data_IF_344394116813
#
_entry.id   IF_344394116813
#
_cell.length_a   1.000
_cell.length_b   1.000
_cell.length_c   1.000
_cell.angle_alpha   90.00
_cell.angle_beta   90.00
_cell.angle_gamma   90.00
#
_symmetry.space_group_name_H-M   'P 1'
#
loop_
_entity.id
_entity.type
_entity.pdbx_description
1 polymer ?
#
# COMPACT_ATOMS: atom_id res chain seq x y z
N UNK A 1 41.26 -49.55 -65.38
CA UNK A 1 40.92 -48.07 -65.21
C UNK A 1 40.37 -47.89 -64.47
N UNK A 2 40.30 -46.99 -63.46
CA UNK A 2 39.14 -46.68 -62.23
C UNK A 2 38.48 -45.82 -62.12
N UNK A 3 37.25 -45.51 -62.27
CA UNK A 3 36.13 -44.46 -62.64
C UNK A 3 36.41 -43.26 -61.51
N UNK A 4 36.65 -42.09 -61.37
CA UNK A 4 37.29 -41.03 -60.87
C UNK A 4 35.96 -40.30 -59.56
N UNK A 5 35.83 -39.92 -58.70
CA UNK A 5 35.51 -39.60 -57.33
C UNK A 5 34.64 -38.81 -57.93
N UNK A 6 33.40 -37.95 -57.85
CA UNK A 6 32.84 -36.96 -57.65
C UNK A 6 32.56 -36.30 -56.15
N UNK A 7 33.51 -35.54 -55.63
CA UNK A 7 33.04 -34.75 -54.28
C UNK A 7 31.91 -33.91 -54.83
N UNK A 8 30.84 -34.59 -54.01
CA UNK A 8 29.78 -32.96 -53.70
C UNK A 8 29.79 -32.39 -52.39
N UNK A 9 30.26 -30.97 -52.93
CA UNK A 9 30.23 -29.99 -51.66
C UNK A 9 28.57 -29.18 -51.85
N UNK A 10 28.41 -29.89 -50.49
CA UNK A 10 27.10 -29.13 -49.60
C UNK A 10 27.57 -28.20 -49.02
N UNK A 11 26.77 -26.94 -49.85
CA UNK A 11 26.76 -25.76 -49.17
C UNK A 11 25.34 -25.47 -47.99
N UNK A 12 25.49 -25.32 -47.32
CA UNK A 12 24.63 -25.22 -46.63
C UNK A 12 24.40 -23.36 -45.99
N UNK A 13 23.66 -22.94 -46.47
CA UNK A 13 23.05 -21.27 -46.17
C UNK A 13 22.56 -21.79 -45.02
N UNK A 14 22.95 -21.27 -44.03
CA UNK A 14 22.16 -20.47 -42.91
C UNK A 14 21.90 -19.14 -43.34
N UNK A 15 19.81 -19.57 -43.24
CA UNK A 15 18.66 -18.17 -43.13
C UNK A 15 19.21 -17.85 -41.35
N UNK A 16 19.82 -16.36 -41.38
CA UNK A 16 18.98 -15.52 -40.14
C UNK A 16 18.20 -15.17 -40.21
N UNK A 17 16.97 -15.76 -39.96
CA UNK A 17 15.80 -15.10 -39.56
C UNK A 17 15.84 -14.25 -38.51
N UNK A 18 16.17 -12.73 -38.57
CA UNK A 18 16.06 -11.67 -37.64
C UNK A 18 14.81 -11.57 -37.83
N UNK A 19 14.08 -12.05 -35.93
CA UNK A 19 12.84 -11.83 -35.75
C UNK A 19 12.91 -9.89 -35.35
N UNK A 20 12.94 -9.16 -36.49
CA UNK A 20 12.23 -7.68 -35.72
C UNK A 20 11.50 -7.59 -34.70
N UNK A 21 11.78 -7.51 -33.41
CA UNK A 21 10.60 -7.04 -32.82
C UNK A 21 9.95 -5.57 -32.71
N UNK A 22 8.82 -5.69 -33.20
CA UNK A 22 7.95 -5.07 -33.55
C UNK A 22 8.19 -4.23 -31.88
N UNK A 23 8.26 -2.51 -32.63
CA UNK A 23 8.61 -1.67 -31.40
C UNK A 23 7.46 -1.66 -30.85
N UNK A 24 7.08 -1.74 -29.17
CA UNK A 24 5.89 -1.65 -28.23
C UNK A 24 5.25 -0.31 -28.62
N UNK A 25 3.74 -0.39 -28.74
CA UNK A 25 3.32 0.72 -29.34
C UNK A 25 3.35 1.92 -27.86
N UNK A 26 4.35 3.07 -28.47
CA UNK A 26 4.14 4.20 -27.41
C UNK A 26 2.52 4.54 -26.78
N UNK A 27 2.76 3.91 -24.98
CA UNK A 27 1.89 4.59 -24.63
C UNK A 27 1.17 6.05 -24.96
N UNK A 28 -0.19 5.97 -25.55
CA UNK A 28 -0.97 7.22 -25.56
C UNK A 28 -0.89 7.66 -24.46
N UNK A 29 -0.45 8.69 -24.38
CA UNK A 29 -0.29 9.54 -23.04
C UNK A 29 -1.59 9.77 -22.97
N UNK A 30 -2.54 9.17 -21.96
CA UNK A 30 -3.74 9.60 -21.84
C UNK A 30 -4.18 11.73 -21.43
N UNK A 31 -4.94 12.02 -22.75
CA UNK A 31 -4.80 13.17 -21.74
C UNK A 31 -6.00 13.69 -20.49
N UNK A 32 -4.90 13.87 -19.17
CA UNK A 32 -5.86 14.03 -17.85
C UNK A 32 -7.02 15.35 -18.54
N UNK A 33 -8.49 15.13 -18.46
CA UNK A 33 -8.88 16.45 -18.76
C UNK A 33 -8.76 17.73 -17.42
N UNK A 34 -8.58 18.68 -17.35
CA UNK A 34 -8.84 20.01 -16.30
C UNK A 34 -10.16 19.28 -15.78
N UNK A 35 -10.07 19.56 -14.45
CA UNK A 35 -11.14 19.60 -13.54
C UNK A 35 -12.11 20.84 -13.87
N UNK A 36 -13.41 19.92 -14.07
CA UNK A 36 -14.50 21.23 -13.88
C UNK A 36 -14.51 22.00 -12.60
N UNK A 37 -14.93 23.01 -12.25
CA UNK A 37 -14.93 24.15 -11.49
C UNK A 37 -16.43 23.71 -10.63
N UNK A 38 -15.66 23.83 -9.30
CA UNK A 38 -17.10 23.97 -8.63
C UNK A 38 -18.34 22.68 -8.78
N UNK A 39 -17.43 21.01 -8.70
CA UNK A 39 -18.14 20.12 -9.31
C UNK A 39 -17.62 19.31 -8.45
N UNK A 40 -17.84 17.71 -8.49
CA UNK A 40 -17.39 16.33 -7.94
C UNK A 40 -17.59 15.52 -9.93
N UNK A 41 -16.44 15.62 -10.94
CA UNK A 41 -16.51 14.73 -11.67
C UNK A 41 -15.84 13.51 -11.59
N UNK A 42 -16.66 12.73 -12.88
CA UNK A 42 -16.40 11.61 -13.03
C UNK A 42 -16.52 10.95 -14.25
N UNK A 43 -15.42 10.91 -15.10
CA UNK A 43 -15.24 10.13 -16.57
C UNK A 43 -14.92 8.67 -16.83
N UNK A 44 -16.28 7.63 -16.58
CA UNK A 44 -16.38 6.31 -16.82
C UNK A 44 -15.36 6.03 -17.99
N UNK A 45 -15.77 6.30 -18.78
CA UNK A 45 -14.65 5.97 -20.31
C UNK A 45 -13.30 6.46 -20.25
N UNK A 46 -12.52 7.12 -19.30
CA UNK A 46 -11.11 7.17 -19.18
C UNK A 46 -10.71 6.43 -18.30
N UNK A 47 -10.31 5.07 -18.63
CA UNK A 47 -9.87 4.32 -18.02
C UNK A 47 -8.33 4.96 -17.19
N UNK A 48 -8.08 4.48 -16.06
CA UNK A 48 -6.65 4.91 -15.53
C UNK A 48 -5.47 3.60 -14.87
N UNK A 49 -6.02 2.70 -15.51
CA UNK A 49 -6.23 1.17 -15.27
C UNK A 49 -6.12 0.58 -14.12
N UNK A 50 -5.67 -0.82 -13.66
CA UNK A 50 -6.17 -1.69 -12.65
C UNK A 50 -5.65 -1.25 -11.54
N UNK A 51 -6.70 -1.51 -10.46
CA UNK A 51 -6.44 -0.78 -8.83
C UNK A 51 -5.60 -2.18 -8.84
N UNK A 52 -4.58 -2.35 -7.77
CA UNK A 52 -3.96 -3.52 -7.13
C UNK A 52 -5.02 -3.33 -5.96
N UNK A 53 -5.20 -5.02 -5.87
CA UNK A 53 -6.26 -5.70 -4.52
C UNK A 53 -5.08 -5.76 -3.60
N UNK A 54 -3.84 -5.43 -3.74
CA UNK A 54 -2.60 -5.37 -2.74
C UNK A 54 -2.79 -4.00 -1.32
N UNK A 55 -3.67 -3.04 -2.28
CA UNK A 55 -3.56 -1.73 -1.25
C UNK A 55 -4.61 -1.76 0.05
N UNK A 56 -5.13 -2.98 0.29
CA UNK A 56 -6.16 -2.92 1.13
C UNK A 56 -5.30 -4.00 2.14
N UNK A 57 -4.01 -4.13 2.72
CA UNK A 57 -3.35 -4.71 3.49
C UNK A 57 -3.38 -3.68 4.61
N UNK A 58 -2.72 -4.97 5.57
CA UNK A 58 -2.71 -4.55 7.13
C UNK A 58 -1.29 -5.15 7.66
N UNK A 59 -0.88 -4.71 9.23
CA UNK A 59 0.43 -5.54 9.88
C UNK A 59 -0.18 -6.40 10.57
N UNK A 60 0.65 -7.44 10.96
CA UNK A 60 0.24 -8.34 11.93
C UNK A 60 1.63 -9.12 12.32
N UNK A 61 1.52 -9.85 13.98
CA UNK A 61 2.74 -10.21 14.71
C UNK A 61 2.49 -11.20 15.39
N UNK A 62 3.45 -12.10 16.02
CA UNK A 62 2.83 -13.22 17.09
C UNK A 62 2.64 -12.15 18.84
N UNK A 63 2.95 -10.55 18.86
CA UNK A 63 3.27 -9.77 19.95
C UNK A 63 1.41 -10.06 20.60
N UNK A 64 0.47 -9.75 19.78
CA UNK A 64 -0.91 -10.00 19.94
C UNK A 64 -1.45 -11.16 19.42
N UNK A 65 -2.45 -11.73 19.42
CA UNK A 65 -3.25 -12.62 19.42
C UNK A 65 -5.02 -11.99 19.22
N UNK A 66 -5.18 -12.18 17.96
CA UNK A 66 -7.06 -11.82 17.88
C UNK A 66 -7.66 -12.50 18.41
N UNK A 67 -8.08 -11.92 19.73
CA UNK A 67 -9.41 -12.36 20.41
C UNK A 67 -10.55 -13.43 19.76
N UNK A 68 -11.74 -13.95 20.16
CA UNK A 68 -12.31 -15.12 19.45
C UNK A 68 -13.71 -13.84 18.80
N UNK A 69 -13.94 -13.23 19.82
CA UNK A 69 -14.84 -12.32 19.19
C UNK A 69 -13.96 -11.23 18.17
N UNK A 70 -13.00 -10.96 17.86
CA UNK A 70 -12.49 -10.12 17.05
C UNK A 70 -12.25 -11.27 15.01
N UNK A 71 -12.43 -12.40 15.27
CA UNK A 71 -12.18 -13.23 13.94
C UNK A 71 -13.36 -12.67 13.04
N UNK A 72 -14.71 -12.85 13.74
CA UNK A 72 -15.88 -12.52 12.76
C UNK A 72 -15.27 -11.11 11.56
N UNK A 73 -14.65 -9.92 12.64
CA UNK A 73 -14.42 -8.83 11.98
C UNK A 73 -13.30 -9.07 11.33
N UNK A 74 -12.57 -9.81 11.38
CA UNK A 74 -10.98 -9.31 11.07
C UNK A 74 -11.86 -10.40 9.48
N UNK A 75 -12.15 -11.48 9.22
CA UNK A 75 -12.98 -12.40 8.34
C UNK A 75 -13.40 -10.88 7.40
N UNK A 76 -14.15 -10.38 8.11
CA UNK A 76 -15.19 -9.55 7.14
C UNK A 76 -14.57 -8.11 6.49
N UNK A 77 -13.41 -7.89 7.36
CA UNK A 77 -12.53 -6.77 7.39
C UNK A 77 -12.21 -6.10 5.62
N UNK A 78 -12.29 -7.06 4.62
CA UNK A 78 -11.58 -6.75 3.22
C UNK A 78 -10.34 -6.46 3.14
N UNK A 79 -9.48 -6.83 4.04
CA UNK A 79 -8.01 -7.30 4.12
C UNK A 79 -7.64 -7.79 3.10
N UNK A 80 -6.55 -7.53 2.21
CA UNK A 80 -6.26 -8.73 1.11
C UNK A 80 -4.85 -8.46 0.98
N UNK A 81 -3.94 -8.58 1.68
CA UNK A 81 -2.82 -8.76 2.30
C UNK A 81 -2.20 -8.51 3.81
N UNK A 82 -1.36 -9.09 4.44
CA UNK A 82 -1.00 -9.35 5.65
C UNK A 82 -0.01 -9.57 6.15
N UNK A 83 1.11 -8.23 5.93
CA UNK A 83 2.94 -8.17 6.64
C UNK A 83 2.82 -9.22 7.87
N UNK A 84 3.70 -10.05 7.71
CA UNK A 84 4.02 -10.76 9.33
C UNK A 84 5.29 -11.11 9.01
N UNK A 85 6.19 -11.16 10.16
CA UNK A 85 5.81 -10.38 11.42
C UNK A 85 6.14 -8.90 10.80
N UNK A 86 5.55 -7.83 11.31
CA UNK A 86 5.58 -6.53 10.91
C UNK A 86 6.27 -5.87 12.08
N UNK A 87 6.79 -4.93 12.42
CA UNK A 87 6.94 -4.15 12.97
C UNK A 87 8.87 -4.35 13.44
N UNK A 88 9.64 -3.74 14.56
CA UNK A 88 10.79 -4.25 14.92
C UNK A 88 10.91 -5.86 15.90
N UNK A 89 9.33 -6.17 15.95
CA UNK A 89 9.48 -7.24 16.86
C UNK A 89 10.09 -8.34 15.84
N UNK A 90 9.71 -8.28 14.77
CA UNK A 90 10.39 -9.29 13.60
C UNK A 90 12.01 -8.63 13.60
N UNK A 91 12.81 -8.40 13.87
CA UNK A 91 14.58 -7.88 13.89
C UNK A 91 14.73 -8.82 15.40
N UNK A 92 13.77 -8.33 16.44
CA UNK A 92 14.24 -9.03 17.47
C UNK A 92 14.11 -10.01 18.09
N UNK A 93 13.17 -10.65 16.94
CA UNK A 93 12.89 -12.41 17.23
C UNK A 93 13.42 -12.92 16.24
N UNK A 94 12.98 -15.01 16.40
CA UNK A 94 13.04 -15.51 15.33
C UNK A 94 11.71 -16.22 15.08
N UNK A 95 10.75 -16.12 14.04
CA UNK A 95 9.85 -16.72 13.59
C UNK A 95 9.28 -17.53 13.99
N UNK A 96 9.07 -18.13 14.48
CA UNK A 96 8.88 -20.16 14.59
C UNK A 96 8.13 -20.53 13.27
N UNK A 97 8.46 -21.58 12.83
CA UNK A 97 7.45 -22.72 12.03
C UNK A 97 6.09 -22.73 12.15
N UNK A 98 5.95 -22.95 13.52
CA UNK A 98 3.90 -22.88 13.99
C UNK A 98 3.72 -21.77 13.64
N UNK A 99 4.69 -20.92 13.97
CA UNK A 99 3.23 -19.00 13.95
C UNK A 99 3.46 -19.01 12.67
N UNK A 100 4.00 -19.36 11.41
CA UNK A 100 3.87 -19.10 9.79
C UNK A 100 2.13 -20.03 9.67
N UNK A 101 2.55 -21.31 10.07
CA UNK A 101 1.09 -22.13 10.22
C UNK A 101 0.29 -21.58 10.47
N UNK A 102 -0.10 -20.87 11.49
CA UNK A 102 -1.69 -19.94 12.17
C UNK A 102 -1.63 -19.16 11.08
N UNK A 103 -0.01 -18.41 11.22
CA UNK A 103 -0.51 -17.06 9.97
C UNK A 103 -1.39 -17.62 8.88
N UNK A 104 -1.02 -18.60 8.14
CA UNK A 104 -1.35 -19.10 6.35
C UNK A 104 -2.99 -19.85 7.19
N UNK A 105 -3.14 -20.79 8.34
CA UNK A 105 -4.36 -20.56 8.54
C UNK A 105 -5.22 -19.59 8.62
N UNK A 106 -4.70 -18.34 8.96
CA UNK A 106 -5.83 -17.43 9.02
C UNK A 106 -6.06 -16.61 7.75
N UNK A 107 -4.57 -16.23 7.64
CA UNK A 107 -4.77 -15.87 5.67
C UNK A 107 -5.82 -16.38 5.07
N UNK A 108 -5.95 -17.89 4.69
CA UNK A 108 -7.07 -18.86 4.01
C UNK A 108 -8.13 -18.39 4.63
N UNK A 109 -8.35 -18.31 6.03
CA UNK A 109 -9.66 -17.68 6.25
C UNK A 109 -10.39 -16.08 5.53
N UNK A 110 -9.19 -15.63 5.83
CA UNK A 110 -9.66 -14.07 5.63
C UNK A 110 -9.69 -13.76 3.89
N UNK A 111 -9.25 -15.15 2.90
CA UNK A 111 -9.56 -14.77 1.43
C UNK A 111 -8.11 -13.52 1.57
N UNK A 112 -7.16 -13.35 2.26
CA UNK A 112 -6.07 -12.51 2.10
C UNK A 112 -4.48 -13.40 1.34
N UNK A 113 -3.58 -12.47 1.09
CA UNK A 113 -2.38 -12.53 1.00
C UNK A 113 -1.68 -12.59 1.57
N UNK A 114 -0.53 -13.11 1.92
CA UNK A 114 1.03 -13.55 3.10
C UNK A 114 1.74 -12.72 1.80
N UNK A 115 2.40 -11.37 3.27
CA UNK A 115 3.90 -11.13 3.19
C UNK A 115 4.52 -11.44 4.58
N UNK A 116 5.69 -12.36 4.28
CA UNK A 116 6.59 -12.61 5.31
C UNK A 116 7.84 -11.93 5.04
N UNK A 117 8.57 -11.06 6.56
CA UNK A 117 9.41 -10.29 6.38
C UNK A 117 10.49 -11.59 7.21
N UNK A 118 11.49 -11.56 7.07
CA UNK A 118 12.30 -12.08 7.66
C UNK A 118 13.48 -11.64 8.60
N UNK A 119 14.29 -11.89 9.63
CA UNK A 119 15.08 -11.07 10.47
C UNK A 119 16.31 -10.56 9.74
N UNK A 120 16.45 -9.73 9.84
CA UNK A 120 17.94 -8.62 9.35
C UNK A 120 18.72 -8.50 10.48
N UNK A 121 18.31 -7.70 11.51
CA UNK A 121 19.28 -7.26 12.82
C UNK A 121 19.65 -8.79 13.51
N UNK A 122 20.20 -9.15 13.14
CA UNK A 122 20.94 -10.37 13.72
C UNK A 122 20.86 -11.83 13.16
N UNK A 123 20.19 -11.88 11.98
CA UNK A 123 19.46 -12.90 11.50
C UNK A 123 21.14 -13.08 10.30
N UNK A 124 20.62 -14.20 9.88
CA UNK A 124 21.46 -14.16 8.50
C UNK A 124 20.93 -15.13 7.40
N UNK A 125 21.88 -14.76 6.13
CA UNK A 125 20.76 -15.29 4.96
C UNK A 125 20.73 -16.85 4.94
N UNK A 126 21.00 -17.85 5.50
CA UNK A 126 20.74 -18.98 5.58
C UNK A 126 19.58 -19.64 6.59
N UNK A 127 19.18 -18.81 7.66
CA UNK A 127 17.85 -18.63 8.36
C UNK A 127 17.14 -17.83 7.32
N UNK A 128 17.21 -17.07 6.53
CA UNK A 128 15.93 -16.44 5.72
C UNK A 128 15.69 -17.92 4.64
N UNK A 129 16.88 -17.80 4.07
CA UNK A 129 17.00 -18.94 2.56
C UNK A 129 15.92 -19.82 3.45
N UNK A 130 16.59 -21.02 4.97
CA UNK A 130 15.58 -21.41 5.16
C UNK A 130 14.35 -21.80 5.71
N UNK A 131 13.58 -20.09 6.01
CA UNK A 131 12.30 -19.86 5.96
C UNK A 131 11.81 -20.02 4.57
N UNK A 132 12.28 -19.43 4.03
CA UNK A 132 11.36 -19.51 2.13
C UNK A 132 11.13 -21.19 2.07
N UNK A 133 12.38 -22.08 2.62
CA UNK A 133 12.18 -23.44 1.86
C UNK A 133 11.32 -23.70 3.29
N UNK A 134 10.86 -24.07 4.31
CA UNK A 134 10.13 -24.39 4.94
C UNK A 134 8.77 -23.68 4.06
N UNK A 135 8.15 -22.81 4.17
CA UNK A 135 7.10 -22.13 3.32
C UNK A 135 6.73 -22.49 2.20
N UNK A 136 7.42 -22.70 1.08
CA UNK A 136 7.39 -22.49 -0.31
C UNK A 136 7.37 -24.20 -0.51
N UNK A 137 8.71 -24.79 -0.17
CA UNK A 137 8.78 -25.60 -0.51
C UNK A 137 8.57 -26.46 0.30
N UNK A 138 8.14 -26.80 1.41
CA UNK A 138 7.81 -28.33 2.47
C UNK A 138 6.61 -28.12 2.38
N UNK A 139 5.96 -27.36 2.95
CA UNK A 139 4.43 -26.53 2.95
C UNK A 139 3.76 -26.06 1.75
N UNK A 140 4.52 -25.73 1.39
CA UNK A 140 4.21 -25.45 0.00
C UNK A 140 2.86 -24.09 -0.27
N UNK A 141 3.19 -23.38 0.67
CA UNK A 141 1.96 -22.35 0.98
C UNK A 141 2.20 -21.02 -0.24
N UNK A 142 3.08 -21.18 -1.07
CA UNK A 142 3.33 -20.45 -1.67
C UNK A 142 3.06 -18.76 -1.72
N UNK A 143 4.00 -18.75 -0.77
CA UNK A 143 4.03 -17.25 -0.39
C UNK A 143 4.96 -16.12 -1.60
N UNK A 144 4.43 -15.49 -2.36
CA UNK A 144 5.15 -14.48 -2.87
C UNK A 144 5.93 -13.05 -2.50
N UNK A 145 5.23 -12.79 -1.61
CA UNK A 145 5.94 -11.53 -1.21
C UNK A 145 6.74 -11.75 0.25
N UNK A 146 7.60 -11.11 0.25
CA UNK A 146 9.30 -11.58 0.99
C UNK A 146 10.06 -9.92 1.36
N UNK A 147 9.61 -9.35 2.65
CA UNK A 147 10.67 -8.57 3.28
C UNK A 147 11.91 -8.81 3.84
N UNK A 148 12.79 -7.92 3.87
CA UNK A 148 14.03 -8.04 4.30
C UNK A 148 14.24 -7.13 5.91
N UNK A 149 14.35 -7.86 6.32
CA UNK A 149 14.46 -6.70 7.94
C UNK A 149 12.92 -5.66 7.99
N UNK A 150 13.15 -4.32 9.01
CA UNK A 150 11.74 -3.33 9.37
C UNK A 150 12.89 -2.20 10.12
N UNK A 151 13.07 -1.17 9.10
CA UNK A 151 13.49 0.03 9.50
C UNK A 151 14.79 0.08 9.71
N UNK A 152 15.63 -0.08 8.61
CA UNK A 152 17.20 -0.69 8.60
C UNK A 152 17.85 0.91 9.05
N UNK A 153 17.07 2.01 9.01
CA UNK A 153 17.76 3.06 9.62
C UNK A 153 18.03 3.52 10.27
N UNK A 154 17.01 2.53 11.59
CA UNK A 154 17.23 2.96 12.48
C UNK A 154 18.08 1.89 13.81
N UNK A 155 18.77 1.05 13.36
CA UNK A 155 19.77 -0.29 13.54
C UNK A 155 20.39 0.95 14.35
N UNK A 156 21.62 1.98 13.53
CA UNK A 156 22.46 2.43 14.32
C UNK A 156 22.28 3.09 15.92
N UNK A 157 20.73 2.99 16.02
CA UNK A 157 20.89 3.42 17.17
C UNK A 157 20.43 2.52 18.38
N UNK A 158 20.38 1.27 17.91
CA UNK A 158 20.50 -0.16 18.79
C UNK A 158 21.81 -0.35 18.82
N UNK A 159 22.43 -0.70 18.26
CA UNK A 159 23.34 -1.20 17.94
C UNK A 159 24.96 -0.34 19.04
N UNK A 160 25.15 1.32 18.48
CA UNK A 160 25.63 1.90 19.45
C UNK A 160 25.89 1.71 20.66
N UNK A 161 24.74 1.43 21.31
CA UNK A 161 25.04 0.70 23.19
C UNK A 161 25.42 -0.47 23.24
N UNK A 162 26.13 -1.04 22.22
CA UNK A 162 26.60 -2.15 21.90
C UNK A 162 28.03 -2.20 21.24
N UNK A 163 28.61 -0.84 21.32
CA UNK A 163 30.00 -0.37 20.62
C UNK A 163 29.80 -0.93 18.71
N UNK A 164 28.75 -0.75 18.33
CA UNK A 164 28.80 -1.25 16.64
C UNK A 164 27.67 -0.28 16.02
N UNK A 165 28.10 0.18 14.74
CA UNK A 165 27.70 0.82 14.09
C UNK A 165 26.98 -0.23 12.85
N UNK A 166 26.25 0.81 12.16
CA UNK A 166 25.05 0.05 11.35
C UNK A 166 24.61 1.56 10.39
N UNK A 167 25.67 1.27 9.29
CA UNK A 167 25.42 2.04 8.15
C UNK A 167 24.88 1.69 7.27
N UNK A 168 24.36 2.69 5.95
CA UNK A 168 23.56 2.48 4.78
C UNK A 168 24.55 1.13 4.03
N UNK A 169 25.94 1.22 3.62
CA UNK A 169 26.55 0.31 2.91
C UNK A 169 27.04 -0.81 3.95
N UNK A 170 26.37 -1.34 4.73
CA UNK A 170 26.37 -2.37 5.80
C UNK A 170 24.95 -2.94 5.61
N UNK A 171 23.81 -2.43 5.75
CA UNK A 171 22.50 -2.08 5.17
C UNK A 171 22.79 -3.02 3.47
N UNK A 172 23.00 -2.48 2.85
CA UNK A 172 23.25 -2.84 1.70
C UNK A 172 23.53 -3.88 1.64
N UNK A 173 24.65 -4.08 1.74
CA UNK A 173 25.68 -5.17 1.63
C UNK A 173 24.99 -6.72 2.33
N UNK A 174 24.35 -6.25 3.42
CA UNK A 174 23.48 -7.83 4.11
C UNK A 174 22.25 -7.60 3.08
N UNK A 175 21.29 -7.06 2.89
CA UNK A 175 20.31 -6.35 2.27
C UNK A 175 20.59 -7.38 0.84
N UNK A 176 21.86 -7.81 0.29
CA UNK A 176 21.49 -8.19 -1.37
C UNK A 176 22.18 -9.70 -0.79
N UNK A 177 23.23 -10.08 0.59
CA UNK A 177 22.98 -10.95 0.45
C UNK A 177 22.07 -11.87 1.19
N UNK A 178 20.84 -11.43 1.80
CA UNK A 178 19.88 -12.26 2.23
C UNK A 178 19.17 -12.24 0.96
N UNK A 179 18.69 -11.26 0.20
CA UNK A 179 18.37 -11.44 -1.47
C UNK A 179 19.02 -12.67 -2.01
N UNK A 180 19.78 -12.78 -2.71
CA UNK A 180 20.33 -13.78 -2.79
C UNK A 180 20.39 -15.24 -2.57
N UNK A 181 20.37 -15.22 -0.96
CA UNK A 181 19.93 -16.23 -0.35
C UNK A 181 18.78 -17.17 -0.77
N UNK A 182 17.71 -15.84 -0.29
CA UNK A 182 16.35 -16.53 -0.42
C UNK A 182 16.03 -17.03 -2.05
N UNK A 183 16.26 -15.87 -2.88
CA UNK A 183 16.37 -16.25 -4.66
C UNK A 183 17.20 -17.54 -4.99
N UNK A 184 17.76 -18.04 -4.41
CA UNK A 184 18.12 -19.06 -4.67
C UNK A 184 17.46 -20.50 -4.38
N UNK A 185 16.63 -20.27 -3.22
CA UNK A 185 15.47 -21.54 -2.96
C UNK A 185 14.56 -21.32 -4.05
N UNK A 186 14.28 -19.97 -3.94
CA UNK A 186 12.56 -19.90 -4.82
C UNK A 186 12.90 -18.46 -5.40
N UNK A 187 12.94 -18.92 -6.70
CA UNK A 187 13.51 -17.30 -7.69
C UNK A 187 12.32 -17.25 -8.02
N UNK A 188 11.34 -17.33 -7.79
CA UNK A 188 9.91 -16.90 -8.11
C UNK A 188 9.25 -15.49 -7.13
N UNK A 189 9.96 -16.07 -5.88
CA UNK A 189 9.45 -14.81 -4.58
C UNK A 189 9.91 -13.72 -5.61
N UNK A 190 9.08 -12.66 -4.76
CA UNK A 190 9.16 -10.75 -4.81
C UNK A 190 10.21 -10.48 -3.65
N UNK A 191 11.19 -9.97 -3.88
CA UNK A 191 11.62 -9.34 -2.66
C UNK A 191 11.16 -7.59 -2.50
N UNK A 192 10.29 -7.52 -1.79
CA UNK A 192 9.98 -6.09 -0.58
C UNK A 192 10.69 -5.42 0.19
N UNK A 193 11.36 -3.54 -0.43
CA UNK A 193 12.20 -3.39 0.13
C UNK A 193 12.64 -2.14 -0.28
N UNK A 194 13.49 -1.26 0.13
CA UNK A 194 13.94 -1.54 1.75
C UNK A 194 13.14 -0.99 3.27
N UNK A 195 12.07 -1.16 3.02
CA UNK A 195 11.15 -0.70 4.05
C UNK A 195 11.75 0.62 5.15
N UNK A 196 12.54 1.64 4.18
CA UNK A 196 13.08 3.02 4.57
C UNK A 196 12.34 3.26 5.92
N UNK A 197 12.08 3.78 7.13
CA UNK A 197 11.84 4.64 7.97
C UNK A 197 11.19 6.06 7.47
N UNK A 198 9.60 6.44 7.84
CA UNK A 198 9.59 7.77 7.64
C UNK A 198 9.73 8.40 6.37
N UNK A 199 10.00 7.82 5.13
CA UNK A 199 10.14 8.41 3.81
C UNK A 199 9.58 9.43 3.45
N UNK A 200 9.77 10.44 3.26
CA UNK A 200 9.20 11.75 2.41
C UNK A 200 10.79 12.75 2.11
N UNK A 201 9.89 13.29 1.26
CA UNK A 201 11.03 14.64 0.70
C UNK A 201 10.61 16.02 1.04
N UNK A 202 11.39 16.96 0.84
CA UNK A 202 11.29 18.34 1.36
C UNK A 202 10.49 19.12 0.04
N UNK A 203 9.40 19.54 0.66
CA UNK A 203 8.70 20.17 -1.09
C UNK A 203 8.63 21.99 -0.44
N UNK A 204 9.60 22.61 -0.10
CA UNK A 204 9.42 23.85 -0.32
C UNK A 204 9.17 23.87 1.94
N UNK A 205 9.64 22.83 2.81
CA UNK A 205 9.99 22.98 3.73
C UNK A 205 8.38 22.47 4.56
N UNK A 206 7.52 22.13 3.34
CA UNK A 206 5.94 21.68 3.87
C UNK A 206 5.76 20.54 4.33
N UNK A 207 7.18 19.23 4.13
CA UNK A 207 6.64 17.73 4.28
C UNK A 207 6.88 17.44 5.72
N UNK A 208 6.28 16.57 6.16
CA UNK A 208 5.60 16.11 7.45
C UNK A 208 6.70 15.01 7.86
N UNK A 209 7.87 14.93 9.22
CA UNK A 209 8.61 14.58 9.11
C UNK A 209 9.81 14.03 8.10
N UNK A 210 9.81 15.49 7.15
CA UNK A 210 10.77 15.09 6.19
C UNK A 210 12.66 14.74 7.21
N UNK A 211 13.20 14.17 6.62
CA UNK A 211 14.69 13.64 7.01
C UNK A 211 15.27 13.25 5.45
N UNK A 212 16.07 13.91 5.60
CA UNK A 212 17.57 13.66 4.08
C UNK A 212 18.06 12.61 4.51
N UNK A 213 18.52 12.42 5.58
CA UNK A 213 19.24 10.78 6.24
C UNK A 213 17.61 9.54 5.36
N UNK A 214 16.81 9.85 5.86
CA UNK A 214 15.81 8.99 5.17
C UNK A 214 15.48 8.52 3.78
N UNK A 215 15.55 9.93 2.88
CA UNK A 215 16.02 9.80 1.38
C UNK A 215 16.91 9.44 1.00
N UNK A 216 18.62 9.85 1.70
CA UNK A 216 19.65 9.14 0.83
C UNK A 216 19.60 7.54 1.28
N UNK A 217 18.94 7.07 2.51
CA UNK A 217 18.60 5.35 2.57
C UNK A 217 18.26 5.09 1.47
N UNK A 218 16.63 5.63 0.98
CA UNK A 218 16.26 5.31 0.00
C UNK A 218 17.03 5.11 -1.62
N UNK A 219 17.43 6.54 -1.91
CA UNK A 219 18.68 6.45 -2.68
C UNK A 219 19.61 5.57 -2.95
N UNK A 220 20.53 5.45 -2.18
CA UNK A 220 21.57 4.00 -2.14
C UNK A 220 21.36 2.82 -2.02
N UNK A 221 20.03 2.86 -1.58
CA UNK A 221 19.59 1.37 -1.72
C UNK A 221 18.87 1.00 -3.18
N UNK A 222 18.35 2.07 -3.63
CA UNK A 222 18.09 1.89 -5.19
C UNK A 222 19.45 1.40 -5.82
N UNK A 223 20.09 2.35 -6.18
CA UNK A 223 21.52 2.42 -6.55
C UNK A 223 22.21 1.19 -6.18
N UNK A 224 22.13 0.57 -4.88
CA UNK A 224 22.75 -0.92 -4.55
C UNK A 224 21.82 -1.93 -5.09
N UNK A 225 20.81 -2.24 -5.04
CA UNK A 225 19.89 -3.17 -4.97
C UNK A 225 18.69 -2.55 -5.45
N UNK A 226 18.69 -1.45 -6.66
CA UNK A 226 17.56 -2.07 -7.58
C UNK A 226 17.50 -2.95 -8.96
N UNK A 227 18.67 -3.56 -9.00
CA UNK A 227 18.50 -5.01 -10.03
C UNK A 227 17.99 -6.14 -9.49
N UNK A 228 17.44 -5.97 -8.09
CA UNK A 228 17.13 -7.24 -6.88
C UNK A 228 15.73 -7.30 -6.62
N UNK A 229 15.54 -6.08 -5.93
CA UNK A 229 14.56 -5.41 -5.65
C UNK A 229 13.21 -5.41 -6.45
N UNK A 230 12.16 -6.68 -6.55
CA UNK A 230 11.11 -6.81 -7.24
C UNK A 230 9.78 -5.22 -6.91
N UNK A 231 9.95 -4.76 -5.51
CA UNK A 231 9.07 -3.94 -5.07
C UNK A 231 9.58 -2.91 -4.05
N UNK A 232 9.59 -2.22 -4.46
CA UNK A 232 10.08 -0.68 -3.82
C UNK A 232 9.02 -0.26 -2.47
N UNK A 233 9.77 -0.20 -1.12
CA UNK A 233 8.70 -0.15 0.09
C UNK A 233 9.13 0.76 1.22
N UNK A 234 8.29 1.67 1.51
CA UNK A 234 8.36 2.88 2.33
C UNK A 234 7.71 2.42 3.94
N UNK A 235 8.12 2.98 4.85
CA UNK A 235 6.88 3.35 5.98
C UNK A 235 6.66 4.71 6.18
N UNK A 236 5.75 4.96 6.76
CA UNK A 236 4.95 6.73 6.97
C UNK A 236 3.71 6.55 7.63
N UNK A 237 4.39 7.70 8.65
CA UNK A 237 3.39 8.13 10.02
C UNK A 237 3.87 9.68 9.96
N UNK A 238 2.88 10.17 9.79
CA UNK A 238 3.04 11.83 9.54
C UNK A 238 3.49 12.81 10.93
N UNK A 239 2.96 11.63 12.31
CA UNK A 239 3.03 12.37 13.49
C UNK A 239 3.46 11.13 14.02
N UNK A 240 3.63 11.65 15.52
CA UNK A 240 3.78 12.88 15.83
C UNK A 240 5.17 13.70 15.39
N UNK A 241 5.75 15.04 15.55
CA UNK A 241 6.61 15.64 14.90
C UNK A 241 7.92 15.56 15.69
N UNK A 242 7.31 15.19 16.81
CA UNK A 242 8.31 14.84 17.93
C UNK A 242 7.66 14.10 19.11
N UNK A 243 8.77 13.54 19.69
CA UNK A 243 8.45 12.49 20.83
C UNK A 243 7.23 13.21 22.41
N UNK A 244 7.63 14.63 21.96
CA UNK A 244 7.05 15.34 23.14
C UNK A 244 5.93 16.30 22.56
N UNK A 245 5.71 15.98 21.02
CA UNK A 245 4.48 16.86 20.90
C UNK A 245 3.20 16.30 21.28
N UNK A 246 2.39 16.78 21.56
CA UNK A 246 0.37 16.36 22.10
C UNK A 246 0.41 15.30 20.47
N UNK A 247 -1.25 14.77 20.22
CA UNK A 247 -1.53 14.48 19.30
C UNK A 247 -1.59 15.42 18.19
N UNK A 248 -1.59 15.20 16.79
CA UNK A 248 -2.02 16.18 15.81
C UNK A 248 -3.34 17.02 15.96
N UNK A 249 -3.81 18.06 15.62
CA UNK A 249 -4.85 18.61 15.41
C UNK A 249 -5.86 17.50 14.07
N UNK A 250 -7.01 18.16 14.19
CA UNK A 250 -7.85 17.74 12.68
C UNK A 250 -7.16 18.61 11.65
N UNK A 251 -6.94 19.69 12.00
CA UNK A 251 -6.59 20.75 10.86
C UNK A 251 -5.13 20.08 10.21
N UNK A 252 -4.16 20.14 11.36
CA UNK A 252 -2.89 19.35 11.19
C UNK A 252 -2.68 17.92 10.24
N UNK A 253 -4.10 17.06 10.64
CA UNK A 253 -4.65 15.65 9.21
C UNK A 253 -4.52 16.43 8.49
N UNK A 254 -5.63 16.67 8.36
CA UNK A 254 -6.63 17.35 7.46
C UNK A 254 -5.80 17.82 5.88
N UNK A 255 -4.44 18.59 6.77
CA UNK A 255 -3.48 19.21 5.78
C UNK A 255 -2.94 17.94 5.02
N UNK A 256 -2.26 17.34 6.10
CA UNK A 256 -1.42 15.95 6.03
C UNK A 256 -1.92 15.18 4.97
N UNK A 257 -3.20 15.04 4.44
CA UNK A 257 -3.75 14.29 3.91
C UNK A 257 -3.69 14.45 2.20
N UNK A 258 -3.08 15.52 1.81
CA UNK A 258 -2.61 16.31 0.40
C UNK A 258 -1.24 15.86 0.00
N UNK A 259 -0.28 15.65 0.98
CA UNK A 259 1.01 15.14 1.15
C UNK A 259 1.10 13.84 0.13
N UNK A 260 0.39 13.05 0.50
CA UNK A 260 0.69 11.93 -0.26
C UNK A 260 1.19 11.53 -1.28
N UNK A 261 -0.06 11.96 -2.32
CA UNK A 261 0.63 12.06 -3.91
C UNK A 261 1.97 12.59 -4.26
N UNK A 262 2.62 13.23 -3.58
CA UNK A 262 3.82 14.16 -3.63
C UNK A 262 4.71 13.72 -3.57
N UNK A 263 4.52 12.55 -2.48
CA UNK A 263 5.73 11.65 -1.68
C UNK A 263 5.63 10.54 -2.67
N UNK A 264 4.28 9.69 -3.57
CA UNK A 264 4.21 8.96 -4.27
C UNK A 264 5.27 9.06 -5.89
N UNK A 265 4.33 10.51 -6.45
CA UNK A 265 5.41 10.55 -7.50
C UNK A 265 6.59 11.05 -6.87
N UNK A 266 7.33 11.76 -6.12
CA UNK A 266 8.94 11.56 -6.12
C UNK A 266 9.62 10.52 -5.85
N UNK A 267 9.03 9.57 -5.20
CA UNK A 267 9.34 8.14 -4.89
C UNK A 267 9.94 7.28 -6.44
N UNK A 268 8.33 7.70 -7.38
CA UNK A 268 8.24 7.18 -8.76
C UNK A 268 9.69 7.48 -9.21
N UNK A 269 9.97 8.86 -9.29
CA UNK A 269 11.12 9.89 -9.82
C UNK A 269 11.71 8.96 -9.87
N UNK A 270 12.31 8.91 -7.92
CA UNK A 270 14.01 8.67 -7.95
C UNK A 270 13.89 6.97 -8.16
N UNK A 271 13.26 6.31 -8.15
CA UNK A 271 13.19 4.87 -8.90
C UNK A 271 13.72 5.09 -10.38
N UNK A 272 12.66 5.88 -10.56
CA UNK A 272 13.09 5.48 -12.25
C UNK A 272 14.96 6.26 -12.65
N UNK A 273 15.10 7.36 -11.53
CA UNK A 273 16.19 8.20 -11.64
C UNK A 273 17.49 7.09 -11.73
N UNK A 274 17.32 6.40 -10.45
CA UNK A 274 18.01 5.91 -9.73
C UNK A 274 18.66 4.09 -10.24
N UNK A 275 17.73 3.50 -10.79
CA UNK A 275 17.57 1.94 -11.51
C UNK A 275 17.26 1.69 -12.58
N UNK A 276 16.64 3.20 -13.72
CA UNK A 276 16.23 3.10 -15.05
C UNK A 276 14.77 1.56 -15.40
N UNK A 277 14.43 1.92 -14.09
CA UNK A 277 13.08 0.69 -14.22
C UNK A 277 11.92 1.47 -13.49
N UNK A 278 10.83 1.00 -14.20
CA UNK A 278 9.84 1.22 -13.63
C UNK A 278 9.21 0.52 -12.22
N UNK A 279 9.50 0.27 -10.96
CA UNK A 279 9.49 -0.29 -10.30
C UNK A 279 8.57 -0.75 -9.28
N UNK A 280 7.47 -1.37 -8.59
CA UNK A 280 5.93 -1.01 -8.01
C UNK A 280 6.14 -0.56 -6.27
N UNK A 281 5.91 0.77 -5.96
CA UNK A 281 5.45 1.51 -5.11
C UNK A 281 4.68 0.22 -3.99
N UNK A 282 5.93 -0.12 -2.71
CA UNK A 282 4.26 -0.23 -1.85
C UNK A 282 4.92 0.55 -0.66
N UNK A 283 3.75 0.49 0.09
CA UNK A 283 3.83 1.09 1.77
C UNK A 283 3.49 0.10 2.80
N UNK A 284 4.89 -0.12 3.05
CA UNK A 284 4.57 -1.28 3.75
C UNK A 284 4.23 -1.40 6.03
N UNK A 285 4.51 -0.14 5.53
CA UNK A 285 3.58 0.19 7.20
C UNK A 285 3.42 1.92 7.24
N UNK A 286 2.01 2.31 7.49
CA UNK A 286 1.38 3.61 7.71
C UNK A 286 0.39 3.48 8.62
N UNK A 287 0.75 4.76 9.62
CA UNK A 287 -0.75 5.30 10.02
C UNK A 287 -0.44 7.27 10.29
N UNK A 288 -1.34 7.34 11.16
CA UNK A 288 -1.21 8.78 11.13
C UNK A 288 -0.40 8.93 12.10
N UNK A 289 0.20 8.36 13.68
CA UNK A 289 0.80 8.41 14.43
C UNK A 289 1.26 7.51 14.75
N UNK A 290 2.65 7.62 14.72
CA UNK A 290 3.32 6.49 15.31
C UNK A 290 3.35 6.17 16.69
N UNK A 291 2.62 7.55 18.01
CA UNK A 291 3.41 6.88 19.52
C UNK A 291 2.22 7.31 20.38
N UNK A 292 1.16 8.30 19.31
CA UNK A 292 -0.27 8.64 20.51
C UNK A 292 -1.47 8.05 19.44
N UNK A 293 -2.05 6.93 19.71
CA UNK A 293 -2.78 5.80 18.81
C UNK A 293 -4.37 6.05 19.84
N UNK A 294 -4.32 6.73 20.76
CA UNK A 294 -5.44 6.93 21.60
C UNK A 294 -6.09 8.55 22.14
N UNK A 295 -6.97 8.97 22.48
CA UNK A 295 -7.69 9.87 23.06
C UNK A 295 -7.33 11.29 22.62
N UNK A 296 -6.45 11.52 21.29
CA UNK A 296 -7.13 12.62 20.44
C UNK A 296 -8.45 13.24 19.70
N UNK A 297 -8.66 14.36 19.24
CA UNK A 297 -9.79 14.23 18.35
C UNK A 297 -9.03 13.55 16.73
N UNK A 298 -7.71 13.42 16.36
CA UNK A 298 -7.25 12.81 15.10
C UNK A 298 -6.47 11.64 15.52
N UNK A 299 -6.45 10.98 15.98
CA UNK A 299 -5.43 9.93 16.92
C UNK A 299 -6.42 8.80 16.23
N UNK A 300 -5.22 7.50 16.08
CA UNK A 300 -5.78 6.61 15.09
C UNK A 300 -7.18 5.70 15.45
N UNK A 301 -7.25 6.06 16.53
CA UNK A 301 -9.27 5.55 17.29
C UNK A 301 -10.02 6.58 17.11
N UNK A 302 -9.77 7.39 16.43
CA UNK A 302 -10.84 8.61 16.19
C UNK A 302 -11.43 7.96 15.19
N UNK A 303 -12.81 8.82 14.82
CA UNK A 303 -13.06 8.89 13.76
C UNK A 303 -12.55 10.19 12.40
N UNK A 304 -12.02 10.58 12.88
CA UNK A 304 -11.41 11.50 11.94
C UNK A 304 -10.35 10.95 11.19
N UNK A 305 -9.74 10.09 11.80
CA UNK A 305 -8.66 9.96 11.30
C UNK A 305 -8.98 8.31 10.56
N UNK A 306 -9.84 7.55 10.67
CA UNK A 306 -10.70 6.99 9.61
C UNK A 306 -11.24 8.11 8.46
N UNK A 307 -11.68 8.98 8.89
CA UNK A 307 -12.22 9.94 7.06
C UNK A 307 -10.29 9.88 6.18
N UNK A 308 -9.40 10.58 7.04
CA UNK A 308 -7.87 10.67 6.90
C UNK A 308 -7.45 9.76 5.92
N UNK A 309 -7.27 8.50 6.42
CA UNK A 309 -7.13 6.75 5.92
C UNK A 309 -8.23 6.69 4.57
N UNK A 310 -9.45 7.37 4.88
CA UNK A 310 -10.32 7.01 3.62
C UNK A 310 -9.55 7.73 2.04
N UNK A 311 -9.27 8.82 2.54
CA UNK A 311 -8.44 9.72 1.49
C UNK A 311 -7.21 9.42 1.34
N UNK A 312 -6.15 8.95 1.97
CA UNK A 312 -4.96 8.75 2.31
C UNK A 312 -5.45 7.46 0.76
N UNK A 313 -6.04 6.27 1.38
CA UNK A 313 -5.81 5.11 0.44
C UNK A 313 -6.85 5.55 -0.94
N UNK A 314 -7.48 6.47 -1.03
CA UNK A 314 -7.83 7.22 -2.42
C UNK A 314 -6.52 7.83 -3.20
N UNK A 315 -5.71 8.39 -2.33
CA UNK A 315 -4.47 8.94 -3.04
C UNK A 315 -3.64 7.85 -3.45
N UNK A 316 -3.52 6.79 -2.42
CA UNK A 316 -2.25 5.71 -2.94
C UNK A 316 -3.34 4.79 -4.10
N UNK A 317 -4.36 4.59 -4.36
CA UNK A 317 -5.18 4.35 -6.23
C UNK A 317 -4.60 5.08 -6.47
N UNK A 318 -5.19 6.40 -6.58
CA UNK A 318 -5.08 7.07 -7.83
C UNK A 318 -3.67 7.40 -8.23
N UNK A 319 -2.23 7.04 -7.26
CA UNK A 319 -1.05 6.81 -7.73
C UNK A 319 -0.60 5.89 -7.83
N UNK A 320 -1.13 5.05 -8.13
CA UNK A 320 -1.09 3.16 -8.39
C UNK A 320 -0.16 2.48 -7.37
N UNK A 321 -0.22 2.96 -6.52
CA UNK A 321 0.58 2.20 -5.19
C UNK A 321 0.04 0.59 -5.05
N UNK A 322 0.98 -0.40 -4.99
CA UNK A 322 0.74 -1.67 -5.63
C UNK A 322 0.35 -2.49 -4.30
N UNK A 323 0.64 -1.55 -3.56
CA UNK A 323 0.21 -2.57 -1.74
C UNK A 323 0.83 -1.45 -0.61
N UNK A 324 -0.44 -1.44 0.00
CA UNK A 324 -0.44 -0.69 1.60
C UNK A 324 -0.78 -1.49 2.37
N UNK A 325 -0.29 -1.63 3.42
CA UNK A 325 -0.06 -1.84 4.94
C UNK A 325 -0.42 -1.07 6.23
N UNK A 326 -1.98 -0.69 6.25
CA UNK A 326 -2.38 -0.20 7.44
C UNK A 326 -1.27 -0.59 9.16
N UNK A 327 -1.29 -0.17 9.58
CA UNK A 327 -0.71 -0.11 11.32
C UNK A 327 -1.50 0.19 12.13
N UNK A 328 -2.60 -1.30 12.40
CA UNK A 328 -2.37 -2.93 12.62
C UNK A 328 -3.87 -3.43 12.42
N UNK A 329 -3.61 -4.66 12.11
CA UNK A 329 -4.65 -5.28 11.88
C UNK A 329 -5.60 -5.11 13.29
N UNK A 330 -5.12 -5.31 14.62
CA UNK A 330 -5.38 -5.80 15.61
C UNK A 330 -4.70 -5.15 16.73
N UNK A 331 -5.39 -4.83 17.69
CA UNK A 331 -4.32 -3.88 19.05
C UNK A 331 -5.15 -3.92 20.53
N UNK A 332 -4.45 -3.65 21.51
CA UNK A 332 -4.97 -4.00 22.80
C UNK A 332 -5.86 -3.08 22.83
N UNK A 333 -7.20 -2.83 23.71
CA UNK A 333 -8.03 -2.06 24.26
C UNK A 333 -6.87 -1.32 25.30
N UNK A 334 -7.60 -0.05 24.99
CA UNK A 334 -7.12 1.28 26.12
C UNK A 334 -5.40 1.70 25.44
N UNK A 335 -4.60 0.93 24.64
CA UNK A 335 -3.57 1.49 24.29
C UNK A 335 -3.85 1.32 22.82
N UNK A 336 -4.76 0.76 22.14
CA UNK A 336 -4.56 0.02 21.18
C UNK A 336 -5.18 0.60 19.88
N UNK A 337 -5.36 1.98 20.11
CA UNK A 337 -6.08 2.66 18.52
C UNK A 337 -5.60 2.27 17.21
N UNK A 338 -4.09 1.92 17.41
CA UNK A 338 -3.64 1.76 15.42
C UNK A 338 -4.13 0.31 15.00
N UNK A 339 -5.05 -0.57 15.77
CA UNK A 339 -5.61 -1.54 15.53
C UNK A 339 -6.93 -1.20 14.60
N UNK A 340 -7.19 -2.05 13.43
CA UNK A 340 -8.89 -2.40 12.83
C UNK A 340 -9.34 -2.66 13.70
N UNK A 341 -9.38 -3.26 14.46
CA UNK A 341 -9.59 -4.45 15.45
C UNK A 341 -9.34 -4.23 16.82
N UNK A 342 -9.88 -3.66 17.52
CA UNK A 342 -9.35 -3.33 19.10
C UNK A 342 -10.33 -4.64 19.78
N UNK A 343 -9.71 -5.99 20.35
CA UNK A 343 -9.63 -6.82 21.21
C UNK A 343 -11.28 -7.22 20.54
N UNK A 344 -12.48 -7.01 20.98
CA UNK A 344 -13.96 -7.57 20.97
C UNK A 344 -14.65 -6.28 20.22
N UNK A 345 -14.41 -5.09 19.80
CA UNK A 345 -15.11 -4.08 19.24
C UNK A 345 -13.78 -3.77 17.77
N UNK A 346 -14.73 -2.89 17.12
CA UNK A 346 -13.71 -2.59 16.16
C UNK A 346 -13.72 -0.41 15.85
N UNK A 347 -12.13 -0.41 15.82
CA UNK A 347 -12.25 0.87 15.27
C UNK A 347 -12.60 1.78 13.97
N UNK A 348 -13.13 3.35 14.13
CA UNK A 348 -13.53 3.82 13.00
C UNK A 348 -12.86 3.35 12.08
N UNK A 349 -11.36 2.84 11.55
CA UNK A 349 -10.54 2.68 10.64
C UNK A 349 -11.22 1.91 10.04
N UNK A 350 -12.01 0.83 10.76
CA UNK A 350 -12.40 -0.90 10.20
C UNK A 350 -13.70 -0.42 9.05
N UNK A 351 -14.22 0.43 9.94
CA UNK A 351 -15.67 0.89 8.28
C UNK A 351 -15.04 1.60 7.11
N UNK A 352 -13.85 2.23 7.34
CA UNK A 352 -13.23 2.81 6.10
C UNK A 352 -12.76 1.49 5.02
N UNK A 353 -11.99 0.83 5.34
CA UNK A 353 -12.23 -0.58 5.11
C UNK A 353 -13.91 -0.94 4.54
N UNK A 354 -14.50 -1.32 5.06
CA UNK A 354 -15.93 -1.48 4.43
C UNK A 354 -16.42 -1.09 3.59
N UNK A 355 -16.28 0.32 3.58
CA UNK A 355 -16.56 1.38 2.53
C UNK A 355 -15.95 0.92 0.90
N UNK A 356 -14.63 0.77 0.93
CA UNK A 356 -13.91 0.30 -0.14
C UNK A 356 -13.42 -0.91 -0.27
N UNK A 357 -14.08 -2.05 0.36
CA UNK A 357 -14.55 -3.23 0.00
C UNK A 357 -15.57 -3.21 -0.97
N UNK A 358 -16.22 -2.57 -1.31
CA UNK A 358 -17.18 -2.29 -2.24
C UNK A 358 -16.92 -1.33 -3.68
N UNK A 359 -15.61 -0.98 -3.48
CA UNK A 359 -14.99 -0.14 -4.67
C UNK A 359 -14.98 -0.99 -5.40
N UNK A 360 -14.77 -0.51 -6.82
CA UNK A 360 -13.94 -1.42 -8.04
C UNK A 360 -12.88 -1.66 -8.26
N UNK A 361 -12.49 -2.34 -9.50
CA UNK A 361 -10.89 -3.02 -9.70
C UNK A 361 -10.03 -2.00 -10.53
N UNK A 362 -11.04 -1.22 -11.69
CA UNK A 362 -10.25 -0.61 -12.66
C UNK A 362 -10.24 0.61 -12.18
N UNK A 363 -9.26 1.38 -11.90
CA UNK A 363 -9.71 3.17 -11.78
C UNK A 363 -10.22 3.65 -12.64
N UNK A 364 -10.91 4.97 -12.63
CA UNK A 364 -11.15 5.38 -13.85
C UNK A 364 -11.27 7.51 -13.38
N UNK A 365 -11.03 8.03 -14.39
CA UNK A 365 -10.96 9.64 -13.78
C UNK A 365 -11.97 9.89 -13.40
N UNK A 366 -11.45 10.88 -12.09
CA UNK A 366 -12.11 11.38 -10.87
C UNK A 366 -11.70 12.91 -10.57
N UNK A 367 -12.25 14.01 -10.78
CA UNK A 367 -11.44 15.14 -10.14
C UNK A 367 -12.49 15.79 -9.44
N UNK A 368 -11.68 16.68 -8.57
CA UNK A 368 -12.58 17.91 -7.71
C UNK A 368 -11.65 18.53 -6.92
N UNK A 369 -12.26 20.54 -7.78
CA UNK A 369 -11.22 21.29 -7.30
C UNK A 369 -11.69 21.90 -6.05
N UNK A 370 -12.88 21.13 -5.23
CA UNK A 370 -13.43 21.57 -4.14
C UNK A 370 -12.19 21.29 -2.79
N UNK A 371 -11.99 21.91 -1.96
CA UNK A 371 -11.22 22.01 -0.97
C UNK A 371 -12.17 21.24 0.09
N UNK A 372 -11.37 20.31 0.66
CA UNK A 372 -11.48 19.19 1.54
C UNK A 372 -12.62 17.95 1.22
N UNK A 373 -12.87 18.10 -0.13
CA UNK A 373 -13.68 17.78 -0.98
C UNK A 373 -13.08 16.57 -2.16
N UNK A 374 -12.64 15.23 -1.79
CA UNK A 374 -12.51 14.47 -2.83
C UNK A 374 -13.00 13.92 -3.44
N UNK A 375 -12.56 13.38 -4.60
CA UNK A 375 -13.68 12.29 -5.52
C UNK A 375 -12.79 10.65 -5.74
N UNK A 376 -12.83 9.66 -5.75
CA UNK A 376 -12.48 8.27 -6.38
C UNK A 376 -13.82 8.20 -6.82
N UNK A 377 -13.13 7.38 -8.42
CA UNK A 377 -14.36 6.71 -9.32
C UNK A 377 -13.56 5.29 -9.55
N UNK A 378 -14.08 4.26 -9.47
CA UNK A 378 -13.65 3.00 -10.42
C UNK A 378 -15.21 1.70 -11.21
N UNK A 379 -14.97 1.22 -11.99
CA UNK A 379 -15.69 0.14 -12.19
C UNK A 379 -15.81 -1.05 -11.67
N UNK A 380 -16.63 -2.02 -11.26
CA UNK A 380 -16.66 -3.00 -10.72
C UNK A 380 -16.83 -4.31 -11.94
N UNK A 381 -16.53 -5.87 -11.56
CA UNK A 381 -16.27 -6.83 -12.87
C UNK A 381 -18.14 -6.74 -13.18
N UNK A 382 -19.18 -6.54 -12.38
CA UNK A 382 -20.41 -6.72 -12.69
C UNK A 382 -20.92 -5.59 -13.83
N UNK A 383 -19.70 -4.19 -14.00
CA UNK A 383 -19.82 -3.38 -14.97
C UNK A 383 -20.38 -1.58 -14.09
N UNK A 384 -20.66 -1.95 -12.72
CA UNK A 384 -21.47 -0.94 -11.88
C UNK A 384 -19.94 0.12 -11.68
N UNK A 385 -21.06 1.67 -11.85
CA UNK A 385 -19.41 2.33 -11.48
C UNK A 385 -19.73 2.81 -9.84
N UNK A 386 -18.20 2.53 -9.15
CA UNK A 386 -18.30 3.06 -7.89
C UNK A 386 -17.72 4.69 -7.79
N UNK A 387 -18.52 5.25 -7.19
CA UNK A 387 -17.91 6.76 -6.37
C UNK A 387 -18.03 6.90 -5.56
N UNK A 388 -16.46 7.01 -5.06
CA UNK A 388 -15.92 7.02 -3.91
C UNK A 388 -15.74 8.61 -3.26
N UNK A 389 -16.59 9.56 -2.20
CA UNK A 389 -17.03 11.04 -2.08
C UNK A 389 -16.08 11.17 -0.97
N UNK A 390 -14.80 11.57 -0.25
CA UNK A 390 -14.43 12.06 1.11
C UNK A 390 -14.65 13.33 1.85
N UNK A 391 -15.39 13.61 2.26
CA UNK A 391 -15.80 15.21 3.10
C UNK A 391 -14.63 15.55 4.78
N UNK A 392 -13.34 15.86 3.97
CA UNK A 392 -12.60 15.93 5.61
C UNK A 392 -12.53 17.48 5.88
N UNK A 393 -13.64 17.76 5.53
CA UNK A 393 -14.06 19.16 6.21
C UNK A 393 -15.23 19.00 7.30
N UNK A 394 -15.03 20.26 8.49
CA UNK A 394 -15.91 20.25 9.64
C UNK A 394 -16.92 20.68 9.05
N UNK A 395 -17.96 21.10 7.87
CA UNK A 395 -18.89 21.35 7.35
C UNK A 395 -19.29 20.40 6.45
N UNK A 396 -21.09 20.22 6.45
CA UNK A 396 -21.60 19.69 5.57
C UNK A 396 -20.98 20.43 4.30
N UNK A 397 -20.48 19.89 3.52
CA UNK A 397 -20.51 20.24 1.56
C UNK A 397 -21.87 19.83 0.82
N UNK A 398 -22.53 20.70 0.38
CA UNK A 398 -23.38 20.61 -0.63
C UNK A 398 -22.95 21.04 -2.06
N UNK A 399 -22.75 19.84 -2.93
CA UNK A 399 -22.72 19.55 -4.38
C UNK A 399 -23.06 18.91 -5.08
N UNK A 400 -22.60 18.98 -6.46
CA UNK A 400 -23.41 18.23 -7.81
C UNK A 400 -21.96 17.04 -7.77
N UNK A 401 -22.65 15.65 -8.19
CA UNK A 401 -21.64 15.13 -8.87
C UNK A 401 -21.89 14.52 -10.64
N UNK A 402 -21.01 14.98 -11.57
CA UNK A 402 -21.21 15.17 -12.90
C UNK A 402 -20.76 13.83 -13.24
N UNK A 403 -21.24 12.87 -13.98
CA UNK A 403 -20.89 11.29 -14.69
C UNK A 403 -20.81 11.94 -15.59
N UNK A 404 -19.85 11.41 -16.90
CA UNK A 404 -19.73 11.82 -18.25
C UNK A 404 -21.03 11.17 -19.05
N UNK A 405 -21.46 11.65 -19.67
CA UNK A 405 -22.59 11.05 -20.87
C UNK A 405 -23.23 10.57 -19.93
N UNK A 406 -23.74 10.72 -18.66
CA UNK A 406 -25.44 10.52 -17.86
C UNK A 406 -25.69 11.46 -17.43
N UNK A 407 -27.19 12.33 -17.74
CA UNK A 407 -27.86 13.06 -17.52
C UNK A 407 -28.77 13.02 -16.17
N UNK A 408 -29.11 12.08 -16.05
CA UNK A 408 -29.99 11.16 -14.84
C UNK A 408 -29.59 10.00 -14.53
N UNK A 409 -29.02 9.80 -12.87
CA UNK A 409 -28.06 8.70 -12.71
C UNK A 409 -29.05 8.33 -10.89
N UNK A 410 -29.42 6.85 -10.99
CA UNK A 410 -29.78 6.67 -9.46
C UNK A 410 -28.63 5.72 -8.81
N UNK A 411 -28.38 6.05 -7.74
CA UNK A 411 -26.96 5.17 -7.18
C UNK A 411 -27.79 4.28 -5.68
N UNK A 412 -27.12 3.09 -5.75
CA UNK A 412 -27.61 3.05 -3.98
C UNK A 412 -26.33 3.97 -2.98
N UNK A 413 -26.73 4.46 -2.24
CA UNK A 413 -25.71 5.71 -1.10
C UNK A 413 -25.61 4.45 -0.02
N UNK A 414 -23.95 4.57 0.63
CA UNK A 414 -23.79 4.33 1.30
C UNK A 414 -22.95 5.43 2.06
N UNK A 415 -23.00 5.59 3.64
CA UNK A 415 -22.47 6.38 4.60
C UNK A 415 -21.37 6.11 5.83
N UNK A 416 -20.67 6.53 5.85
CA UNK A 416 -19.88 6.61 7.18
C UNK A 416 -19.44 7.94 7.50
N UNK A 417 -20.24 8.30 8.43
CA UNK A 417 -20.04 9.46 9.39
C UNK A 417 -20.22 9.47 10.84
N UNK A 418 -20.08 10.65 11.39
CA UNK A 418 -20.60 10.08 13.18
C UNK A 418 -21.20 9.51 13.63
N UNK A 419 -23.18 9.33 12.92
CA UNK A 419 -23.89 8.43 12.95
C UNK A 419 -24.12 6.99 12.49
N UNK A 420 -23.51 7.01 11.16
CA UNK A 420 -23.59 5.52 10.43
C UNK A 420 -21.83 4.90 10.09
N UNK A 421 -22.30 3.85 10.40
CA UNK A 421 -20.98 2.93 10.21
C UNK A 421 -21.00 2.38 9.37
N UNK A 422 -20.95 3.16 7.89
CA UNK A 422 -20.53 2.35 6.32
C UNK A 422 -22.15 1.87 5.97
N UNK A 423 -23.00 2.20 6.78
CA UNK A 423 -24.63 1.71 6.33
C UNK A 423 -25.00 2.21 4.89
N UNK A 424 -25.67 1.40 4.48
CA UNK A 424 -26.73 1.65 3.65
C UNK A 424 -27.76 2.50 3.63
N UNK A 425 -27.78 3.75 3.05
CA UNK A 425 -28.50 4.75 3.29
C UNK A 425 -30.00 4.83 2.19
N UNK A 426 -29.99 3.53 1.06
CA UNK A 426 -30.93 3.72 0.31
C UNK A 426 -30.54 4.07 -1.33
N UNK A 427 -31.44 4.35 -2.04
CA UNK A 427 -31.01 4.66 -3.48
C UNK A 427 -31.41 6.22 -3.34
N UNK A 428 -30.19 7.03 -3.81
CA UNK A 428 -30.39 8.59 -4.23
C UNK A 428 -30.62 8.85 -5.85
N UNK A 429 -31.05 9.84 -5.96
CA UNK A 429 -31.30 10.63 -7.43
C UNK A 429 -29.64 11.19 -7.31
N UNK A 430 -28.75 11.10 -8.55
CA UNK A 430 -27.56 11.86 -8.39
C UNK A 430 -28.13 13.02 -9.90
N UNK A 431 -29.13 13.27 -9.97
CA UNK A 431 -29.01 14.30 -11.05
C UNK A 431 -28.78 16.11 -10.06
N UNK A 432 -28.71 15.68 -9.47
CA UNK A 432 -29.28 17.16 -8.27
C UNK A 432 -27.64 17.72 -8.06
N UNK A 433 -27.60 18.67 -6.11
CA UNK A 433 -26.96 18.54 -5.52
C UNK A 433 -27.21 17.49 -4.38
N UNK A 434 -25.99 16.87 -3.47
CA UNK A 434 -25.58 16.43 -2.92
C UNK A 434 -25.23 16.55 -1.19
N UNK A 435 -25.96 16.49 -0.19
CA UNK A 435 -25.16 16.93 1.02
C UNK A 435 -24.19 15.43 1.17
N UNK A 436 -23.16 16.06 1.42
CA UNK A 436 -21.75 15.26 1.82
C UNK A 436 -21.61 15.61 3.67
N UNK A 437 -22.07 15.07 4.36
CA UNK A 437 -21.83 15.23 5.85
C UNK A 437 -20.51 15.39 5.96
N UNK A 438 -20.27 16.33 7.49
CA UNK A 438 -18.87 16.94 7.68
C UNK A 438 -18.28 15.40 8.41
N UNK A 439 -16.74 15.42 7.87
CA UNK A 439 -16.03 14.46 8.22
C UNK A 439 -17.03 13.03 8.17
N UNK A 440 -17.18 12.69 6.54
CA UNK A 440 -17.57 11.87 5.76
C UNK A 440 -17.06 11.05 5.04
N UNK A 441 -16.99 9.57 4.45
CA UNK A 441 -17.34 8.84 3.37
C UNK A 441 -18.88 8.52 2.36
N UNK A 442 -19.15 8.96 1.27
CA UNK A 442 -19.93 8.62 0.64
C UNK A 442 -19.43 7.66 -0.20
N UNK A 443 -20.39 6.52 -0.61
CA UNK A 443 -19.56 5.80 -1.30
C UNK A 443 -21.25 5.58 -2.32
N UNK A 444 -21.33 5.69 -3.68
CA UNK A 444 -22.14 5.05 -4.45
C UNK A 444 -22.15 4.54 -5.54
N UNK A 445 -23.04 3.42 -5.78
CA UNK A 445 -23.05 2.19 -6.72
C UNK A 445 -23.86 2.69 -7.65
N UNK A 446 -23.73 2.32 -8.63
CA UNK A 446 -24.16 3.17 -10.07
C UNK A 446 -24.56 1.91 -10.92
N UNK A 447 -25.58 1.23 -11.28
CA UNK A 447 -25.71 0.59 -12.18
C UNK A 447 -26.22 0.48 -13.80
#
# INVERSE_FOLDING_TARGET
MKPPLFTALLVIVFLVTACAQSPAPLATATIVPTPYPNVLFVDPGISLGQISPLVYGTNYGPWIALSVEGLQPAYDSGVSIVRFPAGSWGDHNNVQTYQIDQLMSFIEKVGATAMINVRLLGGTPEQAAEMVRYVNKEQKYGVVYWGIGNEPSLYDGELKNRGESYDIERFNQEWRAFAKAMKKVDSSIKLVGPETHQFSFDYNGASTNFSEANELWMREFLKSNGDLVDIVSFHRYPFPRSFTSGPASIEELRVNAREWDKIIIHLRELIRTETGRDIPIAVTEFNSDYSKSVGGESTPDSHYNAIWLGDVLGQMIKNGVFMANHWMLTSKGGNGGWGLIAQTDVNPSYFTYQMYKKFGDELVYSSSDIADLTVYASLRDDGALTVLVVNLSLEEQIQSLRIAGQAAVKGEAWLFDPVHQAENIGTVDLSGNHSFPAQSITLFIIK
#
